data_IF_532390583357
#
_entry.id   IF_532390583357
#
_cell.length_a   1.000
_cell.length_b   1.000
_cell.length_c   1.000
_cell.angle_alpha   90.00
_cell.angle_beta   90.00
_cell.angle_gamma   90.00
#
_symmetry.space_group_name_H-M   'P 1'
#
loop_
_entity.id
_entity.type
_entity.pdbx_description
1 polymer ?
#
# COMPACT_ATOMS: atom_id res chain seq x y z
N UNK A 1 6.26 -20.48 -26.13
CA UNK A 1 4.90 -21.42 -26.37
C UNK A 1 5.87 -22.63 -25.47
N UNK A 2 4.88 -22.69 -24.60
CA UNK A 2 4.46 -23.87 -23.81
C UNK A 2 3.94 -24.80 -23.97
N UNK A 3 5.14 -25.97 -24.88
CA UNK A 3 4.65 -27.40 -25.20
C UNK A 3 4.81 -28.06 -24.27
N UNK A 4 3.45 -28.11 -22.76
CA UNK A 4 3.61 -29.56 -22.57
C UNK A 4 3.03 -30.51 -22.79
N UNK A 5 3.70 -31.13 -22.93
CA UNK A 5 3.41 -32.63 -23.25
C UNK A 5 2.35 -33.78 -22.37
N UNK A 6 1.55 -32.58 -22.35
CA UNK A 6 0.21 -33.32 -21.97
C UNK A 6 -0.62 -34.10 -23.12
N UNK A 7 -0.36 -33.37 -24.08
CA UNK A 7 -1.74 -33.55 -25.21
C UNK A 7 -0.92 -35.03 -25.79
N UNK A 8 0.15 -35.17 -26.25
CA UNK A 8 0.93 -36.55 -26.37
C UNK A 8 0.86 -38.13 -26.15
N UNK A 9 0.46 -38.22 -24.59
CA UNK A 9 0.23 -38.68 -24.22
C UNK A 9 -1.17 -39.49 -23.47
N UNK A 10 -2.09 -38.35 -23.20
CA UNK A 10 -3.37 -38.70 -22.99
C UNK A 10 -4.66 -38.02 -23.88
N UNK A 11 -5.11 -38.44 -24.64
CA UNK A 11 -5.93 -37.97 -25.48
C UNK A 11 -6.96 -37.09 -25.46
N UNK A 12 -7.27 -36.05 -26.12
CA UNK A 12 -7.98 -35.07 -25.92
C UNK A 12 -9.42 -35.41 -25.52
N UNK A 13 -9.75 -36.00 -23.90
CA UNK A 13 -11.40 -36.67 -23.78
C UNK A 13 -10.95 -36.31 -22.64
N UNK A 14 -11.72 -35.14 -21.74
CA UNK A 14 -11.95 -34.15 -20.44
C UNK A 14 -12.54 -34.97 -19.75
N UNK A 15 -13.04 -36.42 -20.12
CA UNK A 15 -13.74 -37.22 -19.14
C UNK A 15 -13.09 -38.15 -19.15
N UNK A 16 -12.13 -38.63 -19.70
CA UNK A 16 -10.99 -39.72 -18.89
C UNK A 16 -9.72 -39.37 -18.49
N UNK A 17 -9.45 -38.11 -19.00
CA UNK A 17 -8.83 -37.36 -17.84
C UNK A 17 -9.46 -36.94 -16.54
N UNK A 18 -10.55 -36.71 -16.44
CA UNK A 18 -11.02 -36.01 -15.08
C UNK A 18 -10.47 -36.64 -13.93
N UNK A 19 -9.71 -37.62 -13.99
CA UNK A 19 -9.07 -37.75 -12.25
C UNK A 19 -8.32 -38.04 -12.47
N UNK A 20 -7.68 -37.15 -13.04
CA UNK A 20 -5.69 -37.38 -13.50
C UNK A 20 -5.09 -36.32 -12.60
N UNK A 21 -6.26 -35.13 -12.30
CA UNK A 21 -5.89 -33.69 -11.96
C UNK A 21 -7.17 -33.22 -10.70
N UNK A 22 -6.77 -33.26 -10.17
CA UNK A 22 -8.19 -32.81 -8.80
C UNK A 22 -7.99 -31.45 -8.33
N UNK A 23 -8.66 -30.23 -8.55
CA UNK A 23 -9.10 -29.04 -8.72
C UNK A 23 -9.88 -28.80 -7.46
N UNK A 24 -9.49 -27.58 -6.04
CA UNK A 24 -10.07 -27.74 -5.09
C UNK A 24 -10.00 -26.54 -4.90
N UNK A 25 -11.32 -25.93 -4.52
CA UNK A 25 -11.58 -24.52 -4.18
C UNK A 25 -11.54 -24.33 -2.72
N UNK A 26 -10.45 -23.59 -1.80
CA UNK A 26 -10.68 -23.77 -0.77
C UNK A 26 -10.69 -21.96 -0.22
N UNK A 27 -12.07 -22.35 0.31
CA UNK A 27 -12.16 -21.08 0.95
C UNK A 27 -12.12 -20.73 2.60
N UNK A 28 -10.83 -19.92 2.46
CA UNK A 28 -9.94 -19.19 3.63
C UNK A 28 -10.44 -17.95 3.86
N UNK A 29 -10.77 -18.25 5.53
CA UNK A 29 -11.70 -16.73 6.26
C UNK A 29 -10.86 -16.29 7.61
N UNK A 30 -10.36 -15.36 7.15
CA UNK A 30 -9.38 -14.83 8.95
C UNK A 30 -10.25 -15.20 9.97
N UNK A 31 -11.63 -15.48 10.02
CA UNK A 31 -12.55 -15.63 11.28
C UNK A 31 -11.99 -16.69 11.78
N UNK A 32 -11.60 -17.94 10.99
CA UNK A 32 -11.47 -18.79 11.47
C UNK A 32 -10.03 -19.65 11.14
N UNK A 33 -9.23 -18.20 11.50
CA UNK A 33 -7.73 -18.46 11.88
C UNK A 33 -7.77 -19.34 12.71
N UNK A 34 -5.98 -19.56 13.24
CA UNK A 34 -5.83 -20.56 14.25
C UNK A 34 -5.78 -20.06 15.86
N UNK A 35 -5.53 -18.81 15.59
CA UNK A 35 -5.71 -18.57 17.07
C UNK A 35 -6.09 -16.82 16.71
N UNK A 36 -7.31 -16.54 17.79
CA UNK A 36 -7.41 -15.22 17.71
C UNK A 36 -6.69 -14.16 18.08
N UNK A 37 -5.56 -14.36 19.17
CA UNK A 37 -4.21 -13.64 18.91
C UNK A 37 -3.40 -13.27 17.58
N UNK A 38 -3.60 -14.32 16.46
CA UNK A 38 -3.30 -13.41 15.53
C UNK A 38 -3.91 -12.13 15.08
N UNK A 39 -3.93 -11.37 14.44
CA UNK A 39 -4.17 -9.99 13.35
C UNK A 39 -4.78 -10.80 12.21
N UNK A 40 -6.13 -10.69 11.58
CA UNK A 40 -6.92 -10.85 10.87
C UNK A 40 -6.10 -10.68 9.28
N UNK A 41 -5.18 -9.91 9.16
CA UNK A 41 -4.17 -9.94 8.33
C UNK A 41 -2.77 -10.36 8.13
N UNK A 42 -2.00 -11.37 9.35
CA UNK A 42 -1.50 -12.09 8.99
C UNK A 42 -1.56 -12.88 10.28
N UNK A 43 -1.78 -13.86 9.34
CA UNK A 43 -2.61 -15.77 10.61
C UNK A 43 -2.29 -17.08 9.46
N UNK A 44 -1.89 -17.94 10.46
CA UNK A 44 -2.10 -19.23 9.87
C UNK A 44 -3.42 -19.70 9.48
N UNK A 45 -3.55 -20.41 8.57
CA UNK A 45 -4.55 -21.43 8.21
C UNK A 45 -4.49 -22.91 7.82
N UNK A 46 -4.80 -23.76 9.17
CA UNK A 46 -4.60 -25.00 9.25
C UNK A 46 -6.06 -25.73 7.99
N UNK A 47 -5.29 -26.37 6.88
CA UNK A 47 -6.49 -27.17 6.37
C UNK A 47 -6.91 -28.20 6.73
N UNK A 48 -8.11 -28.67 6.19
CA UNK A 48 -8.80 -29.63 7.11
C UNK A 48 -8.81 -30.88 6.83
N UNK A 49 -7.57 -31.09 5.89
CA UNK A 49 -6.82 -32.26 5.31
C UNK A 49 -5.50 -31.90 4.59
N UNK A 50 -4.27 -32.60 4.80
CA UNK A 50 -3.63 -32.46 3.60
C UNK A 50 -3.85 -32.02 2.26
N UNK A 51 -3.62 -31.59 1.70
CA UNK A 51 -3.92 -31.47 0.42
C UNK A 51 -1.68 -31.98 -0.59
N UNK A 52 -2.16 -32.46 -0.98
CA UNK A 52 -0.90 -33.62 -1.35
C UNK A 52 -0.60 -33.72 -3.17
N UNK A 53 0.63 -33.23 -3.18
CA UNK A 53 0.85 -33.40 -5.08
C UNK A 53 0.40 -32.35 -5.60
N UNK A 54 0.69 -31.18 -4.32
CA UNK A 54 0.16 -29.63 -5.30
C UNK A 54 1.04 -29.43 -6.35
N UNK A 55 0.72 -29.02 -8.11
CA UNK A 55 1.30 -28.67 -8.84
C UNK A 55 0.98 -27.19 -8.99
N UNK A 56 -0.12 -26.74 -8.88
CA UNK A 56 -0.77 -25.36 -9.21
C UNK A 56 -1.68 -24.82 -8.01
N UNK A 57 -1.13 -23.27 -7.52
CA UNK A 57 -2.01 -23.16 -6.85
C UNK A 57 -2.84 -20.99 -7.49
N UNK A 58 -3.26 -20.87 -7.43
CA UNK A 58 -4.09 -19.21 -7.54
C UNK A 58 -5.47 -18.72 -6.83
N UNK A 59 -5.33 -17.64 -6.31
CA UNK A 59 -6.21 -16.90 -5.95
C UNK A 59 -7.84 -16.95 -7.26
N UNK A 60 -8.78 -17.14 -6.21
CA UNK A 60 -9.64 -16.94 -7.40
C UNK A 60 -10.32 -16.07 -7.02
N UNK A 61 -10.67 -15.68 -5.56
CA UNK A 61 -11.43 -14.27 -5.38
C UNK A 61 -10.63 -13.68 -4.05
N UNK A 62 -11.09 -12.73 -3.60
CA UNK A 62 -10.88 -11.55 -2.33
C UNK A 62 -12.13 -11.13 -2.14
N UNK A 63 -12.43 -10.92 -0.83
CA UNK A 63 -13.58 -10.00 -0.63
C UNK A 63 -13.08 -9.19 1.30
N UNK A 64 -12.62 -8.14 0.43
CA UNK A 64 -11.25 -7.30 1.32
C UNK A 64 -12.75 -6.48 2.52
N UNK A 65 -13.04 -5.97 3.60
CA UNK A 65 -14.25 -4.98 4.25
C UNK A 65 -13.38 -4.07 3.79
N UNK A 66 -14.44 -2.90 4.29
CA UNK A 66 -14.08 -1.79 4.37
C UNK A 66 -13.60 -1.05 5.75
N UNK A 67 -12.70 -1.70 6.08
CA UNK A 67 -12.12 -1.49 7.27
C UNK A 67 -10.71 -1.07 7.68
N UNK A 68 -10.12 -0.19 6.68
CA UNK A 68 -8.97 0.79 6.87
C UNK A 68 -9.21 2.02 6.72
N UNK A 69 -8.42 2.68 7.57
CA UNK A 69 -8.59 3.89 7.15
C UNK A 69 -7.22 4.75 6.12
N UNK A 70 -7.55 5.66 5.54
CA UNK A 70 -6.31 6.05 4.79
C UNK A 70 -5.58 6.99 5.43
N UNK A 71 -6.03 7.93 6.80
CA UNK A 71 -5.40 8.36 7.39
C UNK A 71 -5.32 7.89 9.00
N UNK A 72 -4.13 7.06 9.34
CA UNK A 72 -4.30 5.89 10.67
C UNK A 72 -2.56 6.33 11.43
N UNK A 73 -2.54 5.99 12.72
CA UNK A 73 -1.27 6.08 13.09
C UNK A 73 -0.36 5.02 12.96
N UNK A 74 -0.86 3.86 12.04
CA UNK A 74 0.05 2.54 12.12
C UNK A 74 0.66 3.30 10.48
N UNK A 75 0.06 3.94 10.04
CA UNK A 75 0.53 4.25 8.72
C UNK A 75 1.52 5.73 8.45
N UNK A 76 1.66 6.15 9.79
CA UNK A 76 2.16 7.36 10.59
C UNK A 76 2.17 8.63 9.41
N UNK A 77 0.76 9.03 9.21
CA UNK A 77 0.34 10.28 8.42
C UNK A 77 -0.81 10.60 9.15
N UNK A 78 -0.69 10.90 10.39
CA UNK A 78 -1.58 11.40 10.93
C UNK A 78 -1.27 13.05 11.75
N UNK A 79 -0.02 13.14 12.08
CA UNK A 79 0.76 13.92 12.49
C UNK A 79 1.89 15.16 11.66
N UNK A 80 2.38 15.92 12.29
CA UNK A 80 3.55 16.37 11.54
C UNK A 80 4.10 17.30 12.66
N UNK A 81 5.51 18.12 12.49
CA UNK A 81 6.03 19.19 13.93
C UNK A 81 5.82 20.61 12.91
N UNK A 82 5.40 21.88 14.01
CA UNK A 82 5.41 22.87 13.80
C UNK A 82 6.85 23.68 14.58
N UNK A 83 7.46 23.98 14.15
CA UNK A 83 8.02 25.06 15.02
C UNK A 83 8.89 26.26 14.65
N UNK A 84 8.11 27.15 16.20
CA UNK A 84 7.91 28.68 16.32
C UNK A 84 8.24 29.59 17.09
N UNK A 85 8.16 30.70 17.20
CA UNK A 85 8.55 31.44 17.74
C UNK A 85 7.71 32.41 18.92
N UNK A 86 7.19 32.86 19.98
CA UNK A 86 5.98 33.14 20.34
C UNK A 86 6.13 34.78 20.09
N UNK A 87 5.82 36.20 20.78
CA UNK A 87 5.76 37.20 20.72
C UNK A 87 6.97 37.44 21.84
N UNK A 88 6.89 36.51 22.56
CA UNK A 88 8.21 36.72 24.15
C UNK A 88 9.61 36.56 23.03
N UNK A 89 9.55 35.85 22.46
CA UNK A 89 10.79 34.97 21.49
C UNK A 89 11.33 33.66 22.38
N UNK A 90 10.06 33.01 23.23
CA UNK A 90 10.39 31.60 23.24
C UNK A 90 10.17 30.38 22.08
N UNK A 91 10.79 29.85 21.77
CA UNK A 91 10.84 28.89 20.85
C UNK A 91 9.91 27.71 21.46
N UNK A 92 9.06 27.26 20.37
CA UNK A 92 7.90 26.02 21.10
C UNK A 92 8.41 24.79 19.51
N UNK A 93 8.11 23.87 19.85
CA UNK A 93 8.12 22.64 18.89
C UNK A 93 6.84 22.14 19.28
N UNK A 94 5.52 22.76 18.44
CA UNK A 94 4.24 21.60 18.37
C UNK A 94 4.27 20.62 18.04
N UNK A 95 3.88 19.67 18.22
CA UNK A 95 2.96 18.56 17.48
C UNK A 95 1.59 18.80 16.76
N UNK A 96 1.26 19.30 16.19
CA UNK A 96 0.19 18.90 14.99
C UNK A 96 -0.49 17.73 14.92
N UNK A 97 -1.52 16.77 15.19
CA UNK A 97 -1.95 15.49 15.49
C UNK A 97 -3.84 15.50 15.01
N UNK A 98 -3.69 14.90 13.66
CA UNK A 98 -5.53 14.25 13.56
C UNK A 98 -5.58 13.26 13.96
N UNK A 99 -6.96 12.95 14.23
CA UNK A 99 -7.33 11.61 14.69
C UNK A 99 -7.53 10.37 13.23
N UNK A 100 -7.80 9.46 13.65
CA UNK A 100 -7.21 8.72 12.64
C UNK A 100 -9.04 8.09 12.06
N UNK A 101 -8.71 7.99 10.48
CA UNK A 101 -10.15 8.36 9.48
C UNK A 101 -10.29 8.32 8.04
N UNK A 102 -11.31 8.48 7.55
CA UNK A 102 -10.84 8.63 6.21
C UNK A 102 -11.71 10.47 6.04
N UNK A 103 -10.78 11.33 5.62
CA UNK A 103 -11.32 12.67 5.07
C UNK A 103 -11.36 13.22 3.82
N UNK A 104 -12.25 14.09 3.32
CA UNK A 104 -12.10 14.82 1.96
C UNK A 104 -11.20 15.66 2.63
N UNK A 105 -10.79 16.45 1.35
CA UNK A 105 -9.87 17.42 1.31
C UNK A 105 -9.91 18.80 2.17
N UNK A 106 -11.42 19.13 2.26
CA UNK A 106 -12.00 19.73 3.18
C UNK A 106 -11.81 19.87 4.13
N UNK A 107 -12.23 18.64 4.91
CA UNK A 107 -12.47 17.73 5.76
C UNK A 107 -11.19 17.96 6.84
N UNK A 108 -10.06 17.11 6.23
CA UNK A 108 -8.58 17.34 6.27
C UNK A 108 -8.21 18.62 6.80
N UNK A 109 -8.34 19.49 6.16
CA UNK A 109 -7.85 20.73 6.20
C UNK A 109 -8.47 21.73 7.21
N UNK A 110 -9.65 21.42 7.47
CA UNK A 110 -10.96 21.90 8.71
C UNK A 110 -10.51 20.95 9.91
N UNK A 111 -9.85 19.65 9.91
CA UNK A 111 -9.04 19.08 11.27
C UNK A 111 -8.10 19.78 12.06
N UNK A 112 -7.08 19.74 10.80
CA UNK A 112 -5.81 20.46 11.06
C UNK A 112 -5.88 22.08 11.63
N UNK A 113 -6.87 22.82 10.96
CA UNK A 113 -7.37 24.24 11.43
C UNK A 113 -7.80 24.41 12.91
N UNK A 114 -8.37 23.19 13.23
CA UNK A 114 -8.90 22.83 14.84
C UNK A 114 -8.08 22.84 15.87
N UNK A 115 -6.63 22.01 15.13
CA UNK A 115 -5.56 21.76 15.94
C UNK A 115 -4.42 23.57 15.54
N UNK A 116 -4.79 24.11 15.09
CA UNK A 116 -4.05 24.82 14.74
C UNK A 116 -4.88 26.62 15.62
N UNK A 117 -6.37 26.05 15.86
CA UNK A 117 -6.88 26.86 16.93
C UNK A 117 -6.84 26.72 18.74
N UNK A 118 -6.60 25.51 18.82
CA UNK A 118 -6.19 25.18 20.07
C UNK A 118 -4.80 25.62 20.47
N UNK A 119 -3.82 25.86 19.58
CA UNK A 119 -2.28 26.13 19.48
C UNK A 119 -2.71 27.58 19.96
N UNK A 120 -3.35 28.75 18.58
CA UNK A 120 -3.83 29.67 18.99
C UNK A 120 -4.27 29.65 20.66
N UNK A 121 -4.73 29.35 21.14
CA UNK A 121 -5.55 29.51 22.61
C UNK A 121 -4.58 29.42 23.25
N UNK A 122 -4.01 28.39 23.03
CA UNK A 122 -2.65 27.81 24.49
C UNK A 122 -1.74 28.81 24.19
N UNK A 123 -1.22 29.59 23.42
CA UNK A 123 0.61 29.93 22.97
C UNK A 123 0.26 31.35 22.21
N UNK A 124 -1.17 31.60 21.43
CA UNK A 124 -1.10 33.19 21.12
C UNK A 124 -0.65 32.77 19.89
N UNK A 125 -0.27 31.97 19.07
CA UNK A 125 0.51 31.69 17.27
C UNK A 125 -1.00 31.22 16.51
N UNK A 126 -1.24 32.51 15.45
CA UNK A 126 -2.37 32.50 14.73
C UNK A 126 -1.58 32.32 13.64
N UNK A 127 -1.75 30.42 13.56
CA UNK A 127 -1.72 29.84 12.14
C UNK A 127 -3.33 29.39 10.80
N UNK A 128 -2.76 29.75 10.16
CA UNK A 128 -4.49 29.50 8.93
C UNK A 128 -3.64 28.89 8.27
N UNK A 129 -4.29 27.27 7.69
CA UNK A 129 -4.42 26.32 7.08
C UNK A 129 -5.49 26.69 5.90
N UNK A 130 -5.30 26.89 4.39
CA UNK A 130 -6.00 27.09 3.36
C UNK A 130 -6.18 25.88 2.36
N UNK A 131 -7.65 25.18 1.72
CA UNK A 131 -7.23 24.67 0.50
C UNK A 131 -8.19 24.94 -0.36
N UNK A 132 -7.08 25.43 -1.66
CA UNK A 132 -7.94 25.92 -2.67
C UNK A 132 -8.68 24.76 -3.74
N UNK A 133 -9.52 25.05 -4.18
CA UNK A 133 -10.76 23.78 -4.23
C UNK A 133 -9.99 23.60 -5.78
N UNK A 134 -9.59 25.00 -6.51
CA UNK A 134 -9.33 24.72 -8.01
C UNK A 134 -8.19 24.65 -8.75
N UNK A 135 -7.11 24.97 -7.63
CA UNK A 135 -5.77 24.19 -8.06
C UNK A 135 -5.93 22.90 -7.00
N UNK A 136 -6.29 22.58 -5.96
CA UNK A 136 -6.01 21.58 -5.03
C UNK A 136 -5.21 21.71 -4.35
N UNK A 137 -4.62 22.80 -4.25
CA UNK A 137 -3.32 23.08 -3.27
C UNK A 137 -3.85 23.63 -2.10
N UNK A 138 -2.77 22.83 -0.83
CA UNK A 138 -3.06 23.69 0.43
C UNK A 138 -1.85 24.35 0.90
N UNK A 139 -1.97 25.71 1.27
CA UNK A 139 -1.03 26.73 1.87
C UNK A 139 -1.45 26.91 3.69
N UNK A 140 -0.31 27.18 4.31
CA UNK A 140 -0.45 27.29 5.42
C UNK A 140 0.36 28.57 5.54
N UNK A 141 -0.07 29.22 6.66
CA UNK A 141 0.14 30.93 6.59
C UNK A 141 0.08 30.99 8.30
N UNK A 142 1.42 31.69 8.26
CA UNK A 142 1.79 32.37 10.21
C UNK A 142 1.09 33.29 9.51
N UNK A 143 0.11 34.09 10.67
CA UNK A 143 -0.55 35.40 10.67
C UNK A 143 -0.63 36.40 11.45
N UNK A 144 0.27 35.62 12.61
CA UNK A 144 0.96 36.63 14.06
C UNK A 144 1.08 36.29 15.08
N UNK A 145 1.17 36.48 16.05
CA UNK A 145 1.42 36.62 17.47
C UNK A 145 0.46 37.54 18.15
N UNK A 146 -0.07 37.40 19.46
CA UNK A 146 -0.44 38.12 20.52
C UNK A 146 -0.98 37.09 21.63
N UNK A 147 -0.51 38.12 23.29
CA UNK A 147 -0.27 37.15 24.27
C UNK A 147 -1.95 37.04 24.70
N UNK A 148 -1.50 36.14 25.41
CA UNK A 148 -3.13 35.35 26.34
C UNK A 148 -3.71 36.87 27.16
N UNK A 149 -5.10 36.74 27.47
CA UNK A 149 -5.94 35.61 26.30
C UNK A 149 -5.93 36.22 25.09
N UNK A 150 -6.42 35.59 24.37
CA UNK A 150 -5.79 35.45 23.26
C UNK A 150 -6.84 36.58 22.55
N UNK A 151 -6.09 37.66 21.54
CA UNK A 151 -6.68 38.93 21.13
C UNK A 151 -7.46 38.20 19.72
N UNK A 152 -9.23 38.70 19.28
CA UNK A 152 -9.49 38.43 18.19
C UNK A 152 -8.30 38.35 17.01
N UNK A 153 -6.97 39.24 16.91
CA UNK A 153 -6.47 38.86 15.39
C UNK A 153 -4.83 39.06 16.35
N UNK A 154 -3.68 39.33 15.33
CA UNK A 154 -2.85 39.12 15.92
C UNK A 154 -2.52 40.22 15.93
N UNK A 155 -1.47 40.44 17.16
CA UNK A 155 -0.85 41.80 17.81
C UNK A 155 0.58 42.10 17.41
N UNK A 156 0.96 41.28 17.06
CA UNK A 156 2.78 41.39 16.67
C UNK A 156 2.73 40.57 15.29
N UNK A 157 3.82 41.06 14.63
CA UNK A 157 3.94 40.43 13.50
C UNK A 157 4.32 39.07 13.31
N UNK A 158 4.02 38.43 12.26
CA UNK A 158 4.46 36.58 12.34
C UNK A 158 6.57 36.80 12.01
N UNK A 159 6.77 35.49 12.45
CA UNK A 159 7.78 35.14 12.11
C UNK A 159 8.22 33.72 11.83
N UNK A 160 9.46 33.28 11.23
CA UNK A 160 9.63 32.38 10.60
C UNK A 160 9.05 31.57 11.33
N UNK A 161 8.74 30.15 10.98
CA UNK A 161 8.22 29.09 11.24
C UNK A 161 8.77 27.73 10.39
N UNK A 162 9.17 26.51 10.95
CA UNK A 162 9.70 25.37 10.61
C UNK A 162 8.67 24.55 10.74
N UNK A 163 8.06 23.48 9.60
CA UNK A 163 7.56 22.63 9.25
C UNK A 163 8.30 21.12 9.11
N UNK A 164 8.37 20.28 10.18
CA UNK A 164 9.03 19.21 10.00
C UNK A 164 7.80 17.81 9.67
N UNK A 165 7.91 17.16 8.56
CA UNK A 165 7.10 16.23 8.13
C UNK A 165 8.01 14.50 8.09
N UNK A 166 8.86 14.66 8.72
CA UNK A 166 9.84 13.77 8.94
C UNK A 166 8.90 12.91 10.03
N UNK A 167 9.23 11.53 9.93
CA UNK A 167 8.76 10.61 10.77
C UNK A 167 9.40 9.59 10.84
N UNK A 168 9.41 8.81 12.40
CA UNK A 168 10.63 8.12 12.24
C UNK A 168 9.85 6.70 11.40
N UNK A 169 11.26 6.29 10.80
CA UNK A 169 11.08 4.72 10.31
C UNK A 169 10.67 5.38 8.31
N UNK A 170 10.16 6.42 8.19
CA UNK A 170 9.99 7.17 7.21
C UNK A 170 11.00 8.21 6.18
N UNK A 171 11.96 8.00 6.98
CA UNK A 171 12.94 9.87 6.50
C UNK A 171 13.59 9.23 5.26
N UNK A 172 13.90 8.03 4.71
CA UNK A 172 14.61 7.78 3.48
C UNK A 172 13.27 7.87 2.40
N UNK A 173 12.25 7.93 2.74
CA UNK A 173 11.04 8.16 1.46
C UNK A 173 10.82 8.91 0.76
N UNK A 174 10.91 9.46 -0.72
CA UNK A 174 10.96 10.04 -1.16
C UNK A 174 9.46 10.82 -1.50
N UNK A 175 8.56 9.38 -1.19
CA UNK A 175 7.31 9.53 -1.66
C UNK A 175 6.70 9.01 -0.47
N UNK A 176 5.24 9.23 0.20
CA UNK A 176 4.33 8.86 0.82
C UNK A 176 5.08 8.99 2.26
N UNK A 177 5.85 9.94 2.64
CA UNK A 177 6.23 9.94 4.27
C UNK A 177 5.53 10.01 5.21
N UNK A 178 4.05 10.49 4.72
CA UNK A 178 3.39 11.10 5.99
C UNK A 178 2.49 12.06 5.79
N UNK A 179 1.67 12.54 6.50
CA UNK A 179 1.16 13.71 6.50
C UNK A 179 1.49 14.74 5.51
N UNK A 180 2.72 15.21 5.55
CA UNK A 180 3.34 16.05 4.68
C UNK A 180 2.56 16.18 2.85
N UNK A 181 3.51 14.95 2.73
CA UNK A 181 3.26 14.56 1.31
C UNK A 181 1.65 14.05 1.17
N UNK A 182 0.59 13.85 1.75
CA UNK A 182 -0.49 14.25 1.77
C UNK A 182 -1.11 15.57 1.74
N UNK A 183 -0.78 16.22 2.17
CA UNK A 183 -1.03 17.51 1.86
C UNK A 183 -0.94 17.86 0.60
N UNK A 184 0.38 17.80 -0.22
CA UNK A 184 1.41 17.69 -1.46
C UNK A 184 2.34 18.83 -1.13
N UNK A 185 2.95 18.67 0.30
CA UNK A 185 4.48 18.89 0.33
C UNK A 185 5.33 18.04 -0.22
N UNK A 186 6.84 18.47 -0.85
CA UNK A 186 7.59 17.26 -1.36
C UNK A 186 8.37 17.11 -0.62
N UNK A 187 9.06 18.32 0.72
CA UNK A 187 10.05 17.90 0.78
C UNK A 187 9.69 17.54 2.64
N UNK A 188 10.65 17.01 3.48
CA UNK A 188 10.85 16.70 4.93
C UNK A 188 10.64 18.01 6.02
N UNK A 189 11.58 19.20 5.70
CA UNK A 189 11.35 19.79 6.31
C UNK A 189 11.31 21.35 5.08
N UNK A 190 11.03 21.94 5.86
CA UNK A 190 10.37 23.79 5.46
C UNK A 190 11.39 24.53 6.39
N UNK A 191 11.35 25.49 6.02
CA UNK A 191 11.76 27.13 6.86
C UNK A 191 10.96 27.96 5.65
N UNK A 192 10.58 28.67 6.47
CA UNK A 192 9.27 29.74 6.14
C UNK A 192 9.23 30.88 6.00
N UNK A 193 10.07 31.97 5.63
CA UNK A 193 10.66 33.29 5.68
C UNK A 193 9.58 34.00 4.56
N UNK A 194 9.66 35.10 4.98
CA UNK A 194 8.84 36.55 4.05
C UNK A 194 8.24 36.01 2.95
N UNK A 195 7.02 35.59 2.32
CA UNK A 195 5.75 36.10 3.62
C UNK A 195 5.19 35.29 4.38
N UNK A 196 6.14 34.55 4.77
CA UNK A 196 5.17 33.84 5.83
C UNK A 196 4.42 32.68 5.37
N UNK A 197 4.11 32.55 4.43
CA UNK A 197 2.87 31.03 3.88
C UNK A 197 3.78 30.39 3.24
N UNK A 198 3.66 29.09 3.16
CA UNK A 198 4.45 27.82 2.11
C UNK A 198 3.47 27.39 1.68
N UNK A 199 3.36 27.12 -0.17
CA UNK A 199 2.41 26.42 -0.37
C UNK A 199 2.88 24.75 -1.01
N UNK A 200 2.17 24.39 -0.73
CA UNK A 200 2.40 22.81 -0.93
C UNK A 200 2.69 22.75 -2.94
N UNK A 201 3.56 22.67 -2.86
CA UNK A 201 4.16 21.90 -5.19
C UNK A 201 3.37 21.07 -5.47
N UNK A 202 2.55 20.27 -4.78
CA UNK A 202 2.00 18.89 -5.32
C UNK A 202 0.38 19.39 -4.80
N UNK A 203 -0.46 18.32 -5.81
CA UNK A 203 -2.43 18.24 -5.20
C UNK A 203 -2.10 17.60 -3.65
N UNK A 204 -2.86 17.89 -3.31
CA UNK A 204 -3.71 17.11 -2.00
C UNK A 204 -3.81 16.24 -2.40
N UNK A 205 -3.82 14.87 -1.69
CA UNK A 205 -3.61 13.52 -1.83
C UNK A 205 -4.73 12.65 -0.45
N UNK A 206 -5.91 12.52 -0.49
CA UNK A 206 -6.46 12.31 0.43
C UNK A 206 -7.03 10.65 0.05
N UNK A 207 -6.69 9.59 -1.43
CA UNK A 207 -6.93 8.77 -1.55
C UNK A 207 -6.10 7.79 -0.80
N UNK A 208 -6.19 6.52 -0.29
CA UNK A 208 -5.52 5.79 0.70
C UNK A 208 -4.32 5.00 -0.83
N UNK A 209 -4.33 3.66 -0.30
CA UNK A 209 -3.53 2.44 -1.03
C UNK A 209 -4.73 2.47 -1.91
N UNK A 210 -3.91 2.02 -3.45
CA UNK A 210 -4.67 2.23 -5.05
C UNK A 210 -4.82 0.41 -4.87
N UNK A 211 -3.73 -0.15 -4.74
CA UNK A 211 -3.87 -1.98 -4.28
C UNK A 211 -3.44 -2.54 -3.19
N UNK A 212 -3.29 -3.51 -3.02
CA UNK A 212 -3.03 -4.12 -1.74
C UNK A 212 -2.26 -5.51 -1.97
N UNK A 213 -1.39 -6.19 -1.64
CA UNK A 213 -0.67 -7.04 -1.55
C UNK A 213 -0.88 -8.71 -0.87
N UNK A 214 -1.31 -9.54 -1.60
CA UNK A 214 -1.77 -10.92 -0.77
C UNK A 214 -0.51 -11.70 -1.28
N UNK A 215 0.26 -11.95 0.03
CA UNK A 215 0.94 -12.96 0.45
C UNK A 215 0.64 -14.28 1.01
N UNK A 216 0.73 -15.54 0.30
CA UNK A 216 1.06 -16.99 1.04
C UNK A 216 2.27 -17.85 0.60
N UNK A 217 2.48 -18.30 2.06
CA UNK A 217 3.75 -18.52 1.93
C UNK A 217 4.54 -17.85 1.13
N UNK A 218 5.71 -18.53 0.51
CA UNK A 218 6.40 -18.57 -0.67
C UNK A 218 6.13 -18.51 -1.79
N UNK A 219 4.75 -18.14 -1.60
CA UNK A 219 3.65 -18.07 -3.35
C UNK A 219 4.05 -17.28 -4.18
N UNK A 220 5.34 -16.81 -4.55
CA UNK A 220 6.04 -15.70 -5.56
C UNK A 220 5.25 -15.95 -7.22
N UNK A 221 4.30 -14.62 -7.14
CA UNK A 221 4.27 -14.85 -8.40
C UNK A 221 4.09 -12.80 -9.07
N UNK A 222 4.05 -12.29 -8.27
CA UNK A 222 4.15 -10.87 -8.27
C UNK A 222 4.94 -10.41 -7.60
N UNK A 223 6.36 -9.60 -8.45
CA UNK A 223 7.42 -9.22 -7.78
C UNK A 223 6.96 -7.43 -7.84
N UNK A 224 7.55 -7.13 -6.93
CA UNK A 224 7.25 -5.18 -6.41
C UNK A 224 8.46 -5.11 -5.79
N UNK A 225 9.12 -3.53 -6.87
CA UNK A 225 9.91 -3.05 -6.46
C UNK A 225 9.60 -2.33 -4.90
N UNK A 226 10.38 -1.68 -4.09
CA UNK A 226 10.07 -0.85 -3.13
C UNK A 226 11.76 0.22 -3.36
N UNK A 227 11.80 1.20 -2.75
CA UNK A 227 13.39 1.36 -3.05
C UNK A 227 14.04 1.07 -2.62
N UNK A 228 14.22 -0.11 -2.01
CA UNK A 228 15.79 -0.98 -0.99
C UNK A 228 15.36 -1.99 -1.10
N UNK A 229 14.37 -2.46 -1.32
CA UNK A 229 14.17 -4.06 -1.66
C UNK A 229 12.68 -4.44 -2.43
N UNK A 230 12.56 -5.97 -2.42
CA UNK A 230 11.49 -6.69 -3.39
C UNK A 230 10.48 -7.23 -2.17
N UNK A 231 9.03 -6.90 -2.68
CA UNK A 231 8.54 -7.74 -2.16
C UNK A 231 7.94 -8.85 -2.95
N UNK A 232 7.59 -10.43 -2.79
CA UNK A 232 7.19 -11.06 -3.82
C UNK A 232 5.69 -11.70 -2.88
N UNK A 233 4.98 -11.72 -3.61
CA UNK A 233 3.25 -12.07 -3.05
C UNK A 233 2.56 -12.75 -4.38
N UNK A 234 2.26 -13.48 -4.03
CA UNK A 234 0.65 -14.57 -4.72
C UNK A 234 -0.09 -13.54 -5.62
N UNK A 235 -0.25 -12.48 -5.36
CA UNK A 235 -1.13 -11.88 -5.96
C UNK A 235 -1.23 -10.34 -5.63
N UNK A 236 -2.06 -9.46 -6.73
CA UNK A 236 -2.06 -8.02 -6.50
C UNK A 236 -3.21 -7.91 -6.84
N UNK A 237 -4.14 -6.80 -5.30
CA UNK A 237 -5.58 -6.70 -5.14
C UNK A 237 -5.74 -5.22 -5.73
N UNK A 238 -6.52 -4.52 -6.58
CA UNK A 238 -7.01 -3.67 -6.75
C UNK A 238 -7.76 -3.21 -5.70
N UNK A 239 -7.44 -2.27 -5.00
CA UNK A 239 -8.66 -1.66 -4.19
C UNK A 239 -9.40 -0.66 -5.07
N UNK A 240 -10.78 -0.57 -5.78
CA UNK A 240 -11.28 0.43 -5.49
C UNK A 240 -12.11 1.19 -4.38
N UNK A 241 -11.89 2.10 -4.17
CA UNK A 241 -12.41 3.04 -2.80
C UNK A 241 -13.26 4.03 -3.72
N UNK A 242 -14.83 4.19 -3.76
CA UNK A 242 -15.50 5.83 -3.44
C UNK A 242 -14.93 6.47 -2.48
N UNK A 243 -15.45 8.05 -2.18
CA UNK A 243 -15.22 8.98 -1.42
C UNK A 243 -16.43 8.31 0.28
N UNK A 244 -17.41 7.60 -0.59
CA UNK A 244 -18.82 7.09 0.25
C UNK A 244 -18.25 5.93 0.79
N UNK A 245 -17.12 5.12 0.87
CA UNK A 245 -16.94 4.16 1.28
C UNK A 245 -17.74 2.66 0.93
N UNK A 246 -18.09 2.49 -0.83
CA UNK A 246 -18.70 1.20 -1.21
C UNK A 246 -17.80 1.11 -2.37
N UNK A 247 -17.12 -0.32 -1.94
CA UNK A 247 -16.89 -0.93 -2.99
C UNK A 247 -17.76 -1.87 -3.42
N UNK A 248 -18.07 -1.73 -4.65
CA UNK A 248 -19.03 -2.81 -5.56
C UNK A 248 -17.81 -3.63 -6.13
N UNK A 249 -17.55 -4.83 -5.69
CA UNK A 249 -16.87 -5.53 -7.02
C UNK A 249 -17.69 -5.89 -7.96
N UNK A 250 -17.20 -6.06 -8.75
CA UNK A 250 -17.91 -6.79 -10.30
C UNK A 250 -16.74 -7.98 -10.63
N UNK A 251 -16.52 -8.78 -9.80
CA UNK A 251 -15.54 -9.87 -9.81
C UNK A 251 -13.89 -10.13 -10.92
N UNK A 252 -13.63 -8.63 -10.73
CA UNK A 252 -12.58 -8.90 -12.26
C UNK A 252 -11.76 -8.11 -10.91
N UNK A 253 -10.81 -7.64 -9.50
CA UNK A 253 -10.10 -7.11 -9.44
C UNK A 253 -8.79 -7.76 -8.79
N UNK A 254 -8.91 -8.73 -8.77
CA UNK A 254 -8.02 -9.70 -8.74
C UNK A 254 -6.38 -10.10 -9.46
N UNK A 255 -6.08 -9.64 -9.95
CA UNK A 255 -4.54 -9.91 -10.71
C UNK A 255 -4.08 -10.87 -10.04
N UNK A 256 -4.43 -12.03 -10.38
CA UNK A 256 -3.86 -13.62 -9.63
C UNK A 256 -3.30 -14.05 -11.16
N UNK A 257 -2.06 -14.41 -10.77
CA UNK A 257 -1.14 -15.48 -11.78
C UNK A 257 -0.73 -17.05 -11.33
N UNK A 258 -1.43 -17.61 -11.90
CA UNK A 258 -1.10 -19.41 -11.37
C UNK A 258 0.51 -19.38 -10.91
N UNK A 259 0.50 -19.93 -9.71
CA UNK A 259 1.92 -20.08 -9.11
C UNK A 259 2.38 -21.85 -10.04
N UNK A 260 2.98 -22.34 -10.83
CA UNK A 260 3.46 -23.44 -11.33
C UNK A 260 4.83 -24.28 -10.05
N UNK A 261 4.01 -24.88 -8.67
CA UNK A 261 5.61 -25.30 -8.31
C UNK A 261 6.69 -26.58 -9.28
N UNK A 262 7.37 -26.49 -9.04
CA UNK A 262 9.00 -26.86 -10.04
C UNK A 262 8.60 -28.01 -9.62
N UNK A 263 8.27 -28.86 -8.81
CA UNK A 263 7.97 -30.19 -7.81
C UNK A 263 6.77 -30.12 -7.53
N UNK A 264 5.81 -31.23 -7.31
CA UNK A 264 4.84 -31.78 -6.20
C UNK A 264 5.12 -31.43 -5.18
N UNK A 265 3.86 -30.15 -4.37
CA UNK A 265 4.66 -30.38 -3.20
C UNK A 265 3.41 -30.67 -2.04
N UNK A 266 3.02 -30.87 -0.73
CA UNK A 266 2.21 -31.07 -0.07
C UNK A 266 1.62 -30.08 1.09
N UNK A 267 0.47 -29.55 1.15
CA UNK A 267 0.22 -28.29 2.01
C UNK A 267 -0.86 -28.88 2.77
N UNK A 268 -0.64 -28.62 4.27
CA UNK A 268 -0.83 -28.28 5.38
C UNK A 268 -1.63 -27.15 6.20
N UNK A 269 -1.00 -26.22 5.89
CA UNK A 269 -1.11 -24.89 6.31
C UNK A 269 -0.86 -23.94 5.34
N UNK A 270 -1.20 -22.98 5.66
CA UNK A 270 -0.75 -21.82 4.59
C UNK A 270 -0.77 -20.25 5.81
N UNK A 271 0.25 -19.61 6.15
CA UNK A 271 0.37 -18.14 6.44
C UNK A 271 0.13 -17.39 5.23
N UNK A 272 -1.55 -16.49 5.68
CA UNK A 272 -1.74 -16.00 4.80
C UNK A 272 -1.60 -14.33 5.17
N UNK A 273 -1.18 -13.25 4.30
CA UNK A 273 -0.62 -11.58 4.76
C UNK A 273 -1.41 -10.74 4.14
N UNK A 274 -2.25 -9.62 4.01
CA UNK A 274 -2.39 -9.00 2.78
C UNK A 274 -1.89 -7.56 3.81
N UNK A 275 -1.00 -7.16 2.86
CA UNK A 275 0.22 -6.07 3.06
C UNK A 275 0.19 -5.23 2.12
N UNK A 276 0.06 -3.56 2.49
CA UNK A 276 0.59 -2.82 1.71
C UNK A 276 1.70 -2.41 0.62
N UNK A 277 1.80 -1.15 0.16
CA UNK A 277 2.50 -1.61 -1.03
C UNK A 277 4.18 -1.30 -0.36
N UNK A 278 4.40 -1.13 0.86
CA UNK A 278 5.49 -1.31 1.60
C UNK A 278 5.58 -2.32 2.40
N UNK A 279 4.95 -3.49 1.79
CA UNK A 279 4.96 -4.75 2.88
C UNK A 279 4.81 -5.16 4.36
N UNK A 280 3.89 -4.16 4.65
CA UNK A 280 3.65 -3.44 5.86
C UNK A 280 1.71 -4.32 5.79
N UNK A 281 1.99 -4.97 7.53
CA UNK A 281 0.56 -5.51 7.39
C UNK A 281 -0.64 -4.95 7.32
N UNK A 282 -1.95 -4.94 6.86
CA UNK A 282 -3.03 -3.47 6.99
C UNK A 282 -3.64 -3.64 8.23
N UNK A 283 -3.81 -2.97 8.63
CA UNK A 283 -4.99 -2.75 10.05
C UNK A 283 -6.27 -2.59 9.46
N UNK A 284 -7.11 -3.71 9.54
CA UNK A 284 -8.58 -3.99 9.12
C UNK A 284 -9.33 -3.66 10.82
N UNK A 285 -9.01 -3.09 11.45
CA UNK A 285 -9.60 -2.79 13.38
C UNK A 285 -10.23 -3.99 13.42
N UNK A 286 -9.92 -4.85 13.16
CA UNK A 286 -10.28 -6.31 13.65
C UNK A 286 -11.66 -7.43 12.58
N UNK A 287 -11.64 -6.48 11.07
CA UNK A 287 -12.27 -6.81 10.60
C UNK A 287 -11.81 -8.02 9.86
N UNK A 288 -12.45 -9.19 9.36
CA UNK A 288 -11.94 -10.06 8.81
C UNK A 288 -12.05 -10.26 6.85
N UNK A 289 -11.37 -10.54 6.57
CA UNK A 289 -11.53 -10.25 5.12
C UNK A 289 -11.27 -12.47 4.98
N UNK A 290 -11.61 -12.64 3.74
CA UNK A 290 -12.21 -14.11 2.80
C UNK A 290 -10.82 -14.01 1.26
N UNK A 291 -10.63 -15.23 1.40
CA UNK A 291 -10.12 -15.39 0.03
C UNK A 291 -10.56 -17.07 -0.44
N UNK A 292 -10.77 -16.95 -1.70
CA UNK A 292 -11.13 -18.15 -1.98
C UNK A 292 -9.62 -18.72 -3.20
N UNK A 293 -9.18 -19.85 -2.58
CA UNK A 293 -7.39 -20.29 -3.36
C UNK A 293 -7.83 -21.94 -3.76
N UNK A 294 -7.79 -21.60 -5.26
CA UNK A 294 -7.54 -22.58 -5.80
C UNK A 294 -6.63 -23.50 -5.97
N UNK A 295 -6.80 -24.85 -5.67
CA UNK A 295 -5.41 -25.61 -5.95
C UNK A 295 -5.54 -27.07 -6.27
N UNK A 296 -4.69 -27.45 -7.12
CA UNK A 296 -4.44 -28.36 -8.38
C UNK A 296 -3.46 -29.56 -7.87
N UNK A 297 -4.12 -30.84 -7.38
CA UNK A 297 -3.74 -31.96 -7.27
C UNK A 297 -3.25 -32.92 -8.54
N UNK A 298 -2.19 -33.56 -8.45
CA UNK A 298 -1.77 -34.25 -9.57
C UNK A 298 -2.21 -35.67 -8.79
N UNK A 299 -3.43 -36.85 -9.04
CA UNK A 299 -3.83 -37.38 -8.85
C UNK A 299 -3.29 -38.95 -9.47
N UNK A 300 -2.72 -38.92 -10.47
CA UNK A 300 -2.18 -39.90 -11.66
C UNK A 300 -1.25 -40.27 -10.84
N UNK A 301 -0.48 -41.34 -10.95
CA UNK A 301 0.87 -41.51 -10.35
C UNK A 301 1.76 -41.31 -11.41
N UNK A 302 1.48 -41.66 -12.37
CA UNK A 302 2.75 -41.28 -13.98
C UNK A 302 3.01 -40.02 -14.11
N UNK A 303 1.92 -39.22 -13.99
CA UNK A 303 1.78 -37.90 -13.95
C UNK A 303 2.38 -37.23 -13.36
N UNK A 304 2.58 -38.14 -12.10
CA UNK A 304 3.38 -37.33 -10.66
C UNK A 304 4.55 -37.51 -10.70
N UNK A 305 4.95 -38.98 -11.36
CA UNK A 305 6.08 -39.65 -11.20
C UNK A 305 7.62 -38.00 -12.43
N UNK A 306 6.46 -37.95 -13.58
CA UNK A 306 6.82 -36.96 -14.83
C UNK A 306 6.59 -35.53 -14.08
N UNK A 307 6.22 -34.95 -13.40
CA UNK A 307 6.48 -33.89 -13.00
C UNK A 307 7.58 -33.88 -11.40
N UNK A 308 7.42 -35.01 -10.96
CA UNK A 308 8.82 -34.98 -9.86
C UNK A 308 9.95 -35.66 -10.42
N UNK A 309 10.10 -36.06 -11.59
CA UNK A 309 11.06 -36.35 -12.30
C UNK A 309 11.73 -35.19 -13.17
N UNK A 310 10.94 -34.19 -13.52
CA UNK A 310 10.78 -33.24 -15.00
C UNK A 310 12.34 -32.49 -14.60
N UNK A 311 13.35 -33.31 -14.60
CA UNK A 311 14.84 -32.30 -15.30
C UNK A 311 15.04 -31.59 -16.13
N UNK A 312 15.37 -30.17 -16.09
CA UNK A 312 15.02 -29.02 -17.15
C UNK A 312 16.19 -29.81 -18.18
N UNK A 313 15.76 -30.03 -18.87
CA UNK A 313 16.68 -31.42 -19.83
C UNK A 313 16.88 -29.77 -21.10
N UNK A 314 17.48 -28.64 -21.22
CA UNK A 314 17.30 -27.47 -21.89
C UNK A 314 19.28 -26.90 -20.83
N UNK A 315 20.01 -26.13 -21.24
CA UNK A 315 20.93 -26.07 -20.45
C UNK A 315 20.83 -24.84 -19.97
N UNK A 316 20.95 -24.42 -18.46
CA UNK A 316 20.33 -23.40 -18.04
C UNK A 316 20.85 -22.01 -18.58
N UNK A 317 19.72 -20.95 -19.20
CA UNK A 317 20.56 -19.61 -19.96
C UNK A 317 21.62 -19.20 -18.91
N UNK A 318 22.30 -19.23 -19.53
CA UNK A 318 23.40 -18.54 -18.90
C UNK A 318 23.33 -16.98 -19.51
N UNK A 319 23.32 -16.16 -18.52
CA UNK A 319 23.17 -14.69 -18.53
C UNK A 319 24.45 -14.21 -19.69
N UNK A 320 24.26 -13.63 -20.64
CA UNK A 320 25.05 -13.81 -21.36
C UNK A 320 25.53 -12.37 -20.54
N UNK A 321 26.91 -11.99 -20.31
CA UNK A 321 26.94 -10.96 -19.73
C UNK A 321 27.47 -10.09 -20.28
N UNK A 322 26.99 -9.60 -21.66
CA UNK A 322 27.03 -8.65 -22.99
C UNK A 322 25.40 -8.61 -23.16
N UNK A 323 24.57 -7.94 -22.46
CA UNK A 323 23.54 -6.79 -22.84
C UNK A 323 23.76 -6.29 -22.28
N UNK A 324 24.54 -5.08 -23.43
CA UNK A 324 24.23 -3.60 -23.17
C UNK A 324 23.21 -2.97 -24.22
N UNK A 325 21.85 -2.79 -23.67
CA UNK A 325 20.67 -2.76 -24.48
C UNK A 325 20.71 -1.08 -23.92
N UNK A 326 21.92 -0.45 -24.92
CA UNK A 326 21.44 0.74 -24.46
C UNK A 326 20.21 1.19 -25.37
N UNK A 327 19.20 1.87 -24.05
CA UNK A 327 17.53 2.30 -25.00
C UNK A 327 17.99 3.43 -25.97
N UNK A 328 16.97 3.72 -27.44
CA UNK A 328 17.30 4.25 -27.73
C UNK A 328 17.77 5.79 -28.50
N UNK A 329 18.83 5.75 -29.85
CA UNK A 329 18.67 7.36 -29.93
C UNK A 329 17.71 8.07 -29.32
N UNK A 330 17.90 9.25 -28.75
CA UNK A 330 17.09 10.49 -28.36
C UNK A 330 16.92 11.25 -29.91
N UNK A 331 16.24 11.54 -30.02
CA UNK A 331 16.12 12.45 -31.33
C UNK A 331 16.07 13.98 -30.40
N UNK A 332 17.16 14.93 -31.17
CA UNK A 332 17.09 16.23 -30.60
C UNK A 332 15.89 16.91 -30.87
N UNK A 333 14.91 17.71 -29.73
CA UNK A 333 14.08 18.48 -29.73
C UNK A 333 13.94 19.55 -31.21
N UNK A 334 12.66 19.33 -31.86
CA UNK A 334 12.35 19.72 -32.85
C UNK A 334 12.16 20.89 -32.80
N UNK A 335 12.51 22.16 -33.43
CA UNK A 335 12.99 23.75 -33.43
C UNK A 335 11.71 24.52 -33.13
N UNK A 336 11.67 25.48 -32.25
CA UNK A 336 10.60 26.42 -32.32
C UNK A 336 10.14 26.82 -33.71
N UNK A 337 8.59 26.49 -33.57
CA UNK A 337 7.98 27.37 -34.59
C UNK A 337 7.38 28.81 -34.15
N UNK A 338 7.77 29.76 -35.10
CA UNK A 338 7.15 31.45 -34.40
C UNK A 338 5.27 31.52 -34.24
#
# INVERSE_FOLDING_TARGET
MLHVKTDEIYGKNEVVNSNDLRKHLVNIDSRFRKSHLEPPTDFLYPFAHSYKNVIKARVASVEIPIGFYNFSKVKKNTMFRLDVTDYVGIQHFLQITIPDGDYTPLQLVKAIQEQLNAIRDTYGLFFRITFDESTRKVTICHDGSGPPPCPRAPTHTPVAYGLTFAMVGLEDRRYDFGLGYNLGFSEHFYTVEAPFCVTGESLISTTGDNYFLLAIDDFYTVEHRTNDDYIQCLAKILVKKNHSGIIFDDGYTVLSNDIIFPRPVDLKQVRVRLVDMYGIPIELHNLNFSISLEITEVMNVQMYDNYRGYLWNKEEPRAVYQTSGSSAIIAPPARNYN
#
